data_IF_134340282174
#
_entry.id   IF_134340282174
#
_cell.length_a   1.000
_cell.length_b   1.000
_cell.length_c   1.000
_cell.angle_alpha   90.00
_cell.angle_beta   90.00
_cell.angle_gamma   90.00
#
_symmetry.space_group_name_H-M   'P 1'
#
loop_
_entity.id
_entity.type
_entity.pdbx_description
1 polymer ?
#
# COMPACT_ATOMS: atom_id res chain seq x y z
N UNK A 1 -12.30 -12.23 65.96
CA UNK A 1 -11.61 -13.06 65.09
C UNK A 1 -12.13 -13.62 64.11
N UNK A 2 -13.59 -14.20 64.31
CA UNK A 2 -14.37 -14.96 63.56
C UNK A 2 -15.19 -13.90 62.80
N UNK A 3 -15.29 -12.13 62.80
CA UNK A 3 -15.56 -11.56 61.98
C UNK A 3 -14.68 -10.94 61.13
N UNK A 4 -13.25 -10.85 60.56
CA UNK A 4 -12.41 -10.57 60.26
C UNK A 4 -12.23 -11.83 59.38
N UNK A 5 -12.19 -13.07 59.39
CA UNK A 5 -12.53 -14.14 58.57
C UNK A 5 -13.15 -13.80 57.84
N UNK A 6 -14.62 -13.65 58.02
CA UNK A 6 -15.59 -13.77 57.48
C UNK A 6 -15.93 -12.58 56.21
N UNK A 7 -15.18 -11.12 56.60
CA UNK A 7 -15.21 -10.10 55.23
C UNK A 7 -13.98 -10.32 54.45
N UNK A 8 -13.20 -10.86 54.98
CA UNK A 8 -12.06 -11.25 53.79
C UNK A 8 -12.74 -12.40 52.81
N UNK A 9 -13.43 -13.50 53.25
CA UNK A 9 -13.81 -14.58 52.77
C UNK A 9 -14.69 -13.70 51.24
N UNK A 10 -15.63 -12.95 52.37
CA UNK A 10 -16.72 -11.52 51.04
C UNK A 10 -15.46 -11.00 50.01
N UNK A 11 -14.86 -10.69 49.98
CA UNK A 11 -13.91 -9.61 49.08
C UNK A 11 -13.67 -10.47 48.23
N UNK A 12 -13.15 -11.52 48.82
CA UNK A 12 -12.65 -12.80 47.72
C UNK A 12 -13.31 -13.47 46.75
N UNK A 13 -14.78 -13.70 47.21
CA UNK A 13 -15.79 -14.02 46.68
C UNK A 13 -16.28 -12.78 45.26
N UNK A 14 -16.39 -11.42 45.77
CA UNK A 14 -16.93 -10.32 44.99
C UNK A 14 -15.60 -10.42 43.95
N UNK A 15 -14.22 -10.66 44.21
CA UNK A 15 -12.71 -10.36 43.32
C UNK A 15 -13.22 -11.25 42.33
N UNK A 16 -13.29 -12.85 42.35
CA UNK A 16 -13.81 -13.97 41.81
C UNK A 16 -15.42 -13.63 41.02
N UNK A 17 -16.00 -12.66 41.22
CA UNK A 17 -17.35 -12.26 40.38
C UNK A 17 -17.29 -11.48 39.66
N UNK A 18 -15.91 -10.80 39.78
CA UNK A 18 -15.82 -9.68 39.13
C UNK A 18 -14.87 -9.82 37.96
N UNK A 19 -13.91 -11.11 38.38
CA UNK A 19 -13.15 -11.38 37.25
C UNK A 19 -13.97 -12.19 36.20
N UNK A 20 -14.93 -13.27 36.66
CA UNK A 20 -15.73 -14.02 36.33
C UNK A 20 -16.62 -13.31 35.23
N UNK A 21 -17.29 -12.00 35.29
CA UNK A 21 -17.65 -10.99 34.80
C UNK A 21 -17.40 -10.56 33.56
N UNK A 22 -16.10 -9.82 34.16
CA UNK A 22 -15.11 -8.98 33.14
C UNK A 22 -14.84 -9.80 32.05
N UNK A 23 -14.31 -11.35 32.44
CA UNK A 23 -13.88 -12.27 31.34
C UNK A 23 -14.74 -12.77 30.40
N UNK A 24 -16.45 -13.17 31.27
CA UNK A 24 -17.39 -13.14 30.17
C UNK A 24 -17.93 -11.82 28.84
N UNK A 25 -17.68 -10.73 29.68
CA UNK A 25 -17.73 -9.58 28.52
C UNK A 25 -16.47 -9.47 27.23
N UNK A 26 -15.60 -9.63 27.71
CA UNK A 26 -14.67 -10.46 26.57
C UNK A 26 -14.91 -11.24 26.13
N UNK A 27 -15.37 -11.66 26.55
CA UNK A 27 -15.77 -13.28 25.50
C UNK A 27 -17.10 -12.86 24.70
N UNK A 28 -17.94 -12.36 24.93
CA UNK A 28 -19.16 -11.60 24.28
C UNK A 28 -18.50 -10.61 23.21
N UNK A 29 -17.56 -9.71 23.74
CA UNK A 29 -16.95 -8.56 22.60
C UNK A 29 -16.33 -9.48 21.46
N UNK A 30 -15.86 -10.19 22.18
CA UNK A 30 -14.95 -11.10 20.79
C UNK A 30 -15.55 -11.74 19.65
N UNK A 31 -16.96 -12.47 20.35
CA UNK A 31 -17.48 -13.19 19.69
C UNK A 31 -18.53 -12.43 18.34
N UNK A 32 -18.93 -11.39 19.37
CA UNK A 32 -19.32 -10.26 18.29
C UNK A 32 -18.63 -9.28 17.14
N UNK A 33 -17.11 -9.37 17.47
CA UNK A 33 -16.28 -8.56 16.91
C UNK A 33 -15.92 -9.78 15.90
N UNK A 34 -15.92 -10.68 15.76
CA UNK A 34 -15.70 -11.95 14.90
C UNK A 34 -16.62 -12.12 14.06
N UNK A 35 -17.99 -12.24 14.52
CA UNK A 35 -19.08 -12.25 13.74
C UNK A 35 -19.46 -10.76 12.96
N UNK A 36 -18.76 -9.45 13.37
CA UNK A 36 -18.96 -8.85 12.00
C UNK A 36 -17.79 -8.91 11.48
N UNK A 37 -16.65 -9.26 11.43
CA UNK A 37 -15.58 -9.70 10.70
C UNK A 37 -15.81 -10.54 9.65
N UNK A 38 -16.99 -12.14 9.77
CA UNK A 38 -17.35 -12.86 9.44
C UNK A 38 -18.30 -12.02 8.63
N UNK A 39 -19.42 -11.39 8.45
CA UNK A 39 -20.04 -10.71 7.97
C UNK A 39 -19.54 -9.43 7.16
N UNK A 40 -18.81 -8.55 7.07
CA UNK A 40 -18.38 -8.42 6.24
C UNK A 40 -17.78 -8.67 4.77
N UNK A 41 -17.39 -9.71 4.60
CA UNK A 41 -16.88 -10.48 3.24
C UNK A 41 -18.33 -10.88 2.86
N UNK A 42 -19.37 -11.62 3.24
CA UNK A 42 -20.49 -11.87 2.99
C UNK A 42 -21.83 -10.75 2.70
N UNK A 43 -21.48 -9.51 3.44
CA UNK A 43 -21.97 -8.38 2.76
C UNK A 43 -21.34 -8.01 1.45
N UNK A 44 -19.93 -7.78 1.24
CA UNK A 44 -19.61 -8.06 -0.45
C UNK A 44 -19.88 -8.56 -1.10
N UNK A 45 -20.27 -9.88 -0.88
CA UNK A 45 -20.63 -11.29 -1.71
C UNK A 45 -22.07 -11.28 -2.03
N UNK A 46 -23.12 -10.40 -1.22
CA UNK A 46 -23.86 -10.45 -1.47
C UNK A 46 -24.97 -9.58 -2.50
N UNK A 47 -23.73 -8.22 -2.94
CA UNK A 47 -24.33 -7.80 -4.48
C UNK A 47 -23.97 -8.27 -6.09
N UNK A 48 -23.20 -9.26 -5.84
CA UNK A 48 -23.05 -9.81 -6.98
C UNK A 48 -23.87 -11.66 -7.57
N UNK A 49 -25.40 -12.07 -7.61
CA UNK A 49 -25.75 -13.38 -7.31
C UNK A 49 -25.55 -13.66 -8.65
N UNK A 50 -24.92 -15.18 -8.84
CA UNK A 50 -25.24 -16.36 -9.73
C UNK A 50 -23.56 -16.76 -10.56
N UNK A 51 -22.96 -16.11 -10.37
CA UNK A 51 -21.55 -16.71 -11.49
C UNK A 51 -20.46 -16.45 -11.00
N UNK A 52 -20.17 -16.88 -9.59
CA UNK A 52 -18.66 -16.39 -8.84
C UNK A 52 -17.73 -17.40 -9.15
N UNK A 53 -17.95 -18.52 -9.76
CA UNK A 53 -16.40 -19.20 -10.45
C UNK A 53 -16.05 -18.72 -11.35
N UNK A 54 -17.15 -18.37 -12.25
CA UNK A 54 -17.14 -17.72 -13.83
C UNK A 54 -16.16 -16.63 -13.64
N UNK A 55 -16.63 -16.05 -12.96
CA UNK A 55 -15.82 -14.36 -12.27
C UNK A 55 -14.74 -14.61 -12.21
N UNK A 56 -14.47 -15.42 -10.68
CA UNK A 56 -13.19 -15.32 -10.81
C UNK A 56 -12.16 -15.98 -11.70
N UNK A 57 -12.23 -16.95 -12.30
CA UNK A 57 -12.12 -17.94 -13.70
C UNK A 57 -11.86 -17.03 -14.70
N UNK A 58 -12.91 -15.93 -14.92
CA UNK A 58 -12.52 -14.58 -15.70
C UNK A 58 -11.27 -14.16 -15.83
N UNK A 59 -11.16 -13.54 -14.36
CA UNK A 59 -10.24 -12.58 -13.79
C UNK A 59 -8.94 -13.48 -13.86
N UNK A 60 -8.77 -14.49 -13.68
CA UNK A 60 -7.78 -14.93 -13.49
C UNK A 60 -7.08 -15.66 -14.78
N UNK A 61 -7.82 -15.96 -15.99
CA UNK A 61 -7.32 -15.71 -17.04
C UNK A 61 -7.21 -14.56 -17.90
N UNK A 62 -8.22 -13.50 -17.69
CA UNK A 62 -7.49 -12.36 -17.83
C UNK A 62 -6.20 -11.99 -18.07
N UNK A 63 -5.69 -12.02 -15.98
CA UNK A 63 -4.56 -11.58 -16.28
C UNK A 63 -3.77 -12.26 -16.51
N UNK A 64 -3.63 -13.50 -16.53
CA UNK A 64 -2.55 -14.53 -17.74
C UNK A 64 -2.63 -13.96 -18.46
N UNK A 65 -3.43 -13.84 -19.45
CA UNK A 65 -4.04 -13.16 -21.46
C UNK A 65 -3.12 -12.54 -20.98
N UNK A 66 -3.16 -11.27 -19.88
CA UNK A 66 -2.56 -9.64 -20.03
C UNK A 66 -1.28 -9.85 -19.92
N UNK A 67 -0.52 -10.68 -18.73
CA UNK A 67 0.40 -11.18 -18.65
C UNK A 67 1.08 -11.84 -20.08
N UNK A 68 0.95 -12.67 -20.30
CA UNK A 68 1.76 -13.82 -21.75
C UNK A 68 1.43 -12.39 -22.94
N UNK A 69 0.66 -11.80 -23.15
CA UNK A 69 0.64 -10.84 -24.34
C UNK A 69 1.45 -9.57 -23.80
N UNK A 70 1.76 -9.27 -22.38
CA UNK A 70 2.96 -8.46 -22.04
C UNK A 70 4.06 -8.44 -23.04
N UNK A 71 4.51 -9.89 -22.05
CA UNK A 71 5.91 -10.64 -22.35
C UNK A 71 5.99 -10.45 -23.99
N UNK A 72 5.04 -11.06 -24.78
CA UNK A 72 4.88 -10.98 -26.04
C UNK A 72 5.63 -10.10 -26.89
N UNK A 73 4.69 -9.18 -26.34
CA UNK A 73 5.03 -7.44 -27.46
C UNK A 73 6.21 -6.71 -27.07
N UNK A 74 6.54 -7.31 -25.42
CA UNK A 74 8.10 -6.74 -24.98
C UNK A 74 8.92 -7.76 -25.67
N UNK A 75 9.30 -8.61 -26.10
CA UNK A 75 9.95 -9.12 -26.64
C UNK A 75 10.30 -9.13 -27.60
N UNK A 76 8.85 -8.98 -28.45
CA UNK A 76 8.97 -8.81 -30.11
C UNK A 76 9.52 -7.46 -30.54
N UNK A 77 9.03 -6.56 -29.37
CA UNK A 77 9.58 -5.27 -29.87
C UNK A 77 11.14 -5.30 -29.43
N UNK A 78 11.84 -5.44 -28.52
CA UNK A 78 12.83 -5.68 -28.40
C UNK A 78 14.05 -6.32 -29.16
N UNK A 79 13.28 -7.74 -30.00
CA UNK A 79 13.82 -8.22 -31.26
C UNK A 79 13.77 -7.19 -32.39
N UNK A 80 12.94 -6.52 -32.70
CA UNK A 80 12.77 -5.72 -33.83
C UNK A 80 13.33 -4.52 -33.70
N UNK A 81 13.30 -3.87 -32.54
CA UNK A 81 14.09 -2.14 -32.74
C UNK A 81 15.21 -2.46 -31.72
N UNK A 82 15.63 -3.65 -31.20
CA UNK A 82 16.49 -3.40 -30.00
C UNK A 82 16.28 -2.90 -28.76
N UNK A 83 16.69 -3.70 -27.96
CA UNK A 83 15.84 -3.75 -26.53
C UNK A 83 16.42 -2.54 -26.28
N UNK A 84 17.79 -1.80 -26.28
CA UNK A 84 18.47 -0.39 -25.66
C UNK A 84 17.75 0.83 -26.45
N UNK A 85 17.00 0.67 -27.55
CA UNK A 85 16.24 1.86 -28.42
C UNK A 85 14.98 1.70 -27.62
N UNK A 86 14.40 0.77 -26.52
CA UNK A 86 13.48 0.67 -26.14
C UNK A 86 13.57 1.94 -24.87
N UNK A 87 12.43 1.66 -24.00
CA UNK A 87 12.65 2.32 -22.58
C UNK A 87 13.77 2.11 -21.78
N UNK A 88 14.64 3.38 -21.47
CA UNK A 88 15.85 3.29 -20.96
C UNK A 88 15.66 2.56 -19.46
N UNK A 89 14.90 2.74 -18.89
CA UNK A 89 15.02 2.09 -17.07
C UNK A 89 14.67 0.93 -17.54
N UNK A 90 14.23 0.15 -18.24
CA UNK A 90 13.92 -1.69 -17.93
C UNK A 90 15.29 -1.87 -19.15
N UNK A 91 15.81 -1.71 -20.76
CA UNK A 91 16.81 -1.71 -20.90
C UNK A 91 18.24 -0.95 -21.27
N UNK A 92 18.33 -0.02 -21.14
CA UNK A 92 19.52 0.87 -21.18
C UNK A 92 20.21 0.06 -20.20
N UNK A 93 21.82 0.74 -20.33
CA UNK A 93 22.37 0.36 -19.59
C UNK A 93 22.31 0.69 -17.68
N UNK A 94 21.99 1.78 -17.87
CA UNK A 94 21.89 2.40 -16.79
C UNK A 94 20.25 1.97 -15.96
N UNK A 95 19.32 1.48 -16.49
CA UNK A 95 18.27 1.06 -16.28
C UNK A 95 18.06 0.25 -14.58
N UNK A 96 17.10 0.10 -14.20
CA UNK A 96 16.61 -0.56 -13.10
C UNK A 96 17.50 -1.97 -12.94
N UNK A 97 17.32 -3.10 -13.70
CA UNK A 97 18.00 -4.19 -13.51
C UNK A 97 18.95 -3.83 -13.81
N UNK A 98 20.02 -3.55 -14.54
CA UNK A 98 21.77 -3.47 -14.81
C UNK A 98 22.36 -2.70 -13.68
N UNK A 99 21.56 -1.40 -12.69
CA UNK A 99 22.02 -0.71 -12.15
C UNK A 99 22.67 -1.05 -10.80
N UNK A 100 22.04 -2.11 -10.23
CA UNK A 100 23.02 -2.77 -8.59
C UNK A 100 24.57 -3.73 -9.43
N UNK A 101 24.21 -4.30 -10.45
CA UNK A 101 25.46 -4.89 -10.86
C UNK A 101 26.73 -3.95 -11.88
N UNK A 102 26.11 -3.17 -12.00
CA UNK A 102 27.51 -1.71 -12.30
C UNK A 102 27.26 -1.21 -11.73
N UNK A 103 27.15 -0.75 -10.39
CA UNK A 103 27.15 -0.33 -8.68
C UNK A 103 28.21 -1.05 -8.24
N UNK A 104 27.76 -2.10 -7.95
CA UNK A 104 28.97 -3.32 -7.10
C UNK A 104 30.27 -3.46 -8.46
N UNK A 105 29.79 -3.88 -9.70
CA UNK A 105 31.44 -3.91 -10.49
C UNK A 105 32.17 -2.17 -10.76
N UNK A 106 31.45 -1.02 -9.97
CA UNK A 106 32.29 0.39 -9.90
C UNK A 106 33.44 0.06 -9.00
N UNK A 107 32.23 -0.44 -7.82
CA UNK A 107 32.67 -0.30 -6.74
C UNK A 107 33.98 -1.30 -6.26
N UNK A 108 33.60 -2.28 -7.20
CA UNK A 108 35.20 -3.60 -7.67
C UNK A 108 36.08 -2.76 -7.75
N UNK A 109 35.98 -2.25 -9.22
CA UNK A 109 37.16 -1.82 -9.77
C UNK A 109 37.47 -0.63 -9.86
N UNK A 110 37.23 0.35 -8.99
CA UNK A 110 37.39 1.33 -8.00
C UNK A 110 36.71 1.39 -6.58
N UNK A 111 38.05 0.67 -5.92
CA UNK A 111 37.65 0.79 -4.76
C UNK A 111 38.34 2.16 -3.71
N UNK A 112 37.03 3.21 -3.71
CA UNK A 112 37.38 4.87 -3.03
C UNK A 112 37.49 4.59 -1.37
N UNK A 113 38.08 5.10 -0.93
CA UNK A 113 38.29 5.10 0.67
C UNK A 113 37.00 5.44 1.33
N UNK A 114 37.08 5.40 2.48
CA UNK A 114 36.47 5.64 3.15
C UNK A 114 35.54 6.70 2.87
N UNK A 115 34.39 6.79 2.30
CA UNK A 115 33.12 8.03 2.68
C UNK A 115 32.92 8.53 4.02
N UNK A 116 33.49 9.55 4.37
CA UNK A 116 32.92 10.31 5.21
C UNK A 116 31.66 10.62 5.30
N UNK A 117 31.54 11.25 4.00
CA UNK A 117 30.51 12.24 4.22
C UNK A 117 29.15 11.11 3.95
N UNK A 118 29.04 10.45 3.78
CA UNK A 118 28.35 8.92 3.38
C UNK A 118 27.99 8.79 4.87
N UNK A 119 29.19 8.15 5.52
CA UNK A 119 29.00 7.54 7.06
C UNK A 119 28.15 9.14 7.68
N UNK A 120 28.81 10.13 7.59
CA UNK A 120 27.82 10.94 8.15
C UNK A 120 26.59 11.46 8.29
N UNK A 121 26.17 11.18 6.92
CA UNK A 121 24.60 11.35 6.55
C UNK A 121 23.89 9.77 7.07
N UNK A 122 24.57 9.45 7.26
CA UNK A 122 23.83 7.67 7.58
C UNK A 122 23.69 7.61 8.82
N UNK A 123 24.90 8.33 9.51
CA UNK A 123 24.94 8.25 11.00
C UNK A 123 23.64 9.39 11.69
N UNK A 124 23.49 10.31 11.40
CA UNK A 124 22.47 11.56 10.98
C UNK A 124 21.15 11.43 11.26
N UNK A 125 20.59 10.65 9.95
CA UNK A 125 19.65 9.91 9.53
C UNK A 125 19.22 9.10 10.40
N UNK A 126 19.80 7.49 10.79
CA UNK A 126 20.02 7.40 11.97
C UNK A 126 19.83 7.70 13.36
N UNK A 127 20.24 8.55 13.18
CA UNK A 127 20.19 9.15 14.95
C UNK A 127 18.58 10.19 14.92
N UNK A 128 18.10 10.35 13.63
CA UNK A 128 16.93 11.16 13.30
C UNK A 128 15.82 10.08 13.84
N UNK A 129 15.96 8.80 13.28
CA UNK A 129 15.33 7.65 13.01
C UNK A 129 15.26 7.19 14.80
N UNK A 130 16.47 6.92 15.12
CA UNK A 130 16.51 6.65 16.32
C UNK A 130 15.12 7.60 17.85
N UNK A 131 15.62 8.90 17.64
CA UNK A 131 15.06 9.66 18.07
C UNK A 131 13.48 9.71 17.89
N UNK A 132 13.13 9.72 16.58
CA UNK A 132 11.35 9.38 15.97
C UNK A 132 10.94 8.52 17.12
N UNK A 133 12.06 7.23 16.58
CA UNK A 133 11.48 5.58 17.45
C UNK A 133 11.61 6.05 18.89
N UNK A 134 12.20 6.35 19.52
CA UNK A 134 12.40 6.84 21.19
C UNK A 134 11.03 7.42 21.89
N UNK A 135 10.94 8.98 20.61
CA UNK A 135 9.81 9.78 21.09
C UNK A 135 7.99 9.06 20.85
N UNK A 136 8.02 8.31 19.74
CA UNK A 136 6.59 7.64 19.74
C UNK A 136 6.53 6.23 20.60
N UNK A 137 7.75 6.04 21.12
CA UNK A 137 7.56 4.89 22.71
C UNK A 137 7.48 5.74 24.07
N UNK A 138 7.89 6.78 24.17
CA UNK A 138 7.75 7.95 24.72
C UNK A 138 5.92 8.82 25.50
N UNK A 139 5.75 9.09 23.90
CA UNK A 139 4.69 9.75 23.85
C UNK A 139 3.58 9.29 23.19
N UNK A 140 2.58 8.40 24.05
CA UNK A 140 1.50 8.08 22.94
C UNK A 140 0.68 8.80 22.67
N UNK A 141 0.88 10.32 22.58
CA UNK A 141 -0.27 11.07 22.00
C UNK A 141 0.38 11.70 20.25
N UNK A 142 1.71 11.51 20.30
CA UNK A 142 2.63 11.90 19.28
C UNK A 142 2.11 11.29 17.60
N UNK A 143 1.87 12.43 17.16
CA UNK A 143 0.68 12.43 15.75
C UNK A 143 1.95 11.53 14.62
N UNK A 144 3.30 12.22 14.57
CA UNK A 144 3.70 11.82 13.77
C UNK A 144 4.49 10.46 14.13
N UNK A 145 4.64 9.67 12.65
CA UNK A 145 4.65 7.98 12.66
C UNK A 145 5.66 8.41 11.83
N UNK A 146 7.16 7.03 12.55
CA UNK A 146 8.11 7.25 11.78
C UNK A 146 8.07 6.44 10.22
N UNK A 147 7.34 5.98 9.87
CA UNK A 147 7.05 5.45 8.35
C UNK A 147 6.15 6.41 7.66
N UNK A 148 6.63 7.77 7.99
CA UNK A 148 6.83 9.09 6.89
C UNK A 148 7.91 9.30 6.69
N UNK A 149 8.65 9.35 7.36
CA UNK A 149 10.41 9.69 7.63
C UNK A 149 10.91 8.06 6.59
N UNK A 150 10.39 6.99 7.10
CA UNK A 150 10.90 5.96 5.95
C UNK A 150 10.63 5.89 4.61
N UNK A 151 9.73 5.76 4.42
CA UNK A 151 8.85 6.10 3.12
C UNK A 151 9.31 7.33 1.85
N UNK A 152 9.36 8.59 2.84
CA UNK A 152 10.05 9.59 2.53
C UNK A 152 11.66 9.74 1.22
N UNK A 153 12.07 8.50 1.49
CA UNK A 153 13.33 8.10 0.78
C UNK A 153 12.74 7.81 -0.17
N UNK A 154 11.99 7.20 -0.72
CA UNK A 154 11.67 6.43 -1.98
C UNK A 154 11.35 7.44 -2.99
N UNK A 155 12.00 7.53 -4.15
CA UNK A 155 11.85 8.37 -5.19
C UNK A 155 10.15 8.26 -5.24
N UNK A 156 9.12 7.27 -5.67
CA UNK A 156 7.97 7.44 -5.53
C UNK A 156 7.13 7.82 -4.91
N UNK A 157 7.84 7.85 -3.60
CA UNK A 157 7.11 8.83 -2.78
C UNK A 157 6.42 10.11 -2.98
N UNK A 158 7.72 10.91 -3.15
CA UNK A 158 7.44 12.06 -4.55
C UNK A 158 6.30 12.20 -5.16
N UNK A 159 6.48 11.30 -6.24
CA UNK A 159 4.87 11.11 -7.30
C UNK A 159 3.82 11.03 -6.24
N UNK A 160 3.71 10.27 -5.46
CA UNK A 160 2.21 9.45 -5.09
C UNK A 160 2.08 10.44 -3.79
N UNK A 161 2.56 11.66 -3.29
CA UNK A 161 2.34 12.37 -1.78
C UNK A 161 1.18 13.26 -1.91
N UNK A 162 1.51 13.86 -2.91
CA UNK A 162 0.10 14.91 -3.75
C UNK A 162 -1.04 13.75 -3.99
N UNK A 163 -1.32 12.83 -4.52
CA UNK A 163 -2.49 12.41 -4.74
C UNK A 163 -2.94 11.61 -3.53
N UNK A 164 -2.13 10.83 -2.94
CA UNK A 164 -2.12 10.20 -1.00
C UNK A 164 -3.02 11.53 -0.58
N UNK A 165 -2.30 12.99 -0.70
CA UNK A 165 -2.79 13.93 0.22
C UNK A 165 -4.13 14.12 -0.08
N UNK A 166 -4.38 14.54 -1.76
CA UNK A 166 -5.95 14.58 -2.33
C UNK A 166 -6.70 13.45 -1.95
N UNK A 167 -6.53 12.50 -1.83
CA UNK A 167 -7.32 11.02 -1.72
C UNK A 167 -7.54 11.09 0.00
N UNK A 168 -6.89 11.81 0.85
CA UNK A 168 -7.05 11.42 2.35
C UNK A 168 -8.18 12.60 2.83
N UNK A 169 -8.15 13.50 1.83
CA UNK A 169 -8.67 15.11 1.85
C UNK A 169 -10.11 14.95 1.00
N UNK A 170 -10.17 13.84 0.26
CA UNK A 170 -11.64 13.86 -0.11
C UNK A 170 -12.43 12.75 0.42
N UNK A 171 -11.77 11.96 1.11
CA UNK A 171 -12.05 11.09 1.91
C UNK A 171 -12.75 11.30 3.55
N UNK A 172 -11.69 12.56 3.87
CA UNK A 172 -11.94 13.39 5.33
C UNK A 172 -13.47 13.65 4.70
N UNK A 173 -13.33 14.85 3.70
CA UNK A 173 -14.64 15.52 3.75
C UNK A 173 -16.14 14.26 3.56
N UNK A 174 -15.95 13.77 2.82
CA UNK A 174 -16.84 12.86 2.43
C UNK A 174 -17.72 12.42 3.36
N UNK A 175 -16.67 11.81 4.55
CA UNK A 175 -17.23 11.22 5.53
C UNK A 175 -18.08 12.01 6.76
N UNK A 176 -17.02 13.39 6.86
CA UNK A 176 -17.45 14.23 7.95
C UNK A 176 -18.73 15.12 7.57
N UNK A 177 -18.67 15.23 6.26
CA UNK A 177 -20.12 16.12 5.77
C UNK A 177 -20.90 15.10 4.93
N UNK A 178 -20.91 13.81 4.88
CA UNK A 178 -21.97 12.85 4.14
C UNK A 178 -22.22 11.34 4.48
N UNK A 179 -21.50 11.54 5.86
CA UNK A 179 -21.75 10.03 6.74
C UNK A 179 -21.60 8.72 5.91
N UNK A 180 -21.49 7.41 6.01
CA UNK A 180 -21.60 6.33 5.73
C UNK A 180 -22.38 6.31 4.26
N UNK A 181 -23.04 6.47 4.28
CA UNK A 181 -24.06 6.84 2.97
C UNK A 181 -23.15 7.58 1.51
N UNK A 182 -22.79 8.74 2.00
CA UNK A 182 -22.13 9.28 1.18
C UNK A 182 -21.07 8.84 0.49
N UNK A 183 -20.47 7.73 1.63
CA UNK A 183 -19.33 7.34 0.75
C UNK A 183 -19.77 6.34 0.16
N UNK A 184 -20.72 5.66 0.06
CA UNK A 184 -21.06 4.11 -0.94
C UNK A 184 -21.77 5.08 -1.94
N UNK A 185 -22.21 6.03 -2.38
CA UNK A 185 -22.87 6.66 -3.28
C UNK A 185 -21.58 7.27 -4.10
N UNK A 186 -20.07 7.50 -3.51
CA UNK A 186 -19.00 8.15 -4.04
C UNK A 186 -18.20 7.38 -4.64
N UNK A 187 -18.12 6.22 -4.51
CA UNK A 187 -17.57 4.64 -4.69
C UNK A 187 -17.37 4.58 -6.43
N UNK A 188 -18.15 4.79 -7.17
CA UNK A 188 -18.32 4.80 -8.68
C UNK A 188 -17.36 5.85 -9.17
N UNK A 189 -17.68 6.69 -8.65
CA UNK A 189 -17.09 7.83 -9.01
C UNK A 189 -15.45 7.58 -9.01
N UNK A 190 -15.03 7.26 -7.97
CA UNK A 190 -13.31 6.91 -8.32
C UNK A 190 -12.76 5.83 -8.79
N UNK A 191 -14.16 4.58 -8.65
CA UNK A 191 -14.08 3.44 -9.58
C UNK A 191 -13.90 4.62 -11.08
N UNK A 192 -14.90 4.99 -11.76
CA UNK A 192 -14.81 5.47 -12.91
C UNK A 192 -13.63 6.75 -13.11
N UNK A 193 -12.52 7.21 -12.05
CA UNK A 193 -11.62 8.09 -12.20
C UNK A 193 -10.18 7.22 -12.52
N UNK A 194 -10.10 5.48 -12.33
CA UNK A 194 -9.22 4.41 -11.98
C UNK A 194 -9.44 4.23 -13.83
N UNK A 195 -11.01 4.19 -14.10
CA UNK A 195 -10.97 3.11 -15.51
C UNK A 195 -11.06 4.43 -16.37
N UNK A 196 -10.89 5.51 -16.26
CA UNK A 196 -11.07 6.68 -16.96
C UNK A 196 -9.00 6.94 -17.39
N UNK A 197 -8.89 6.78 -16.24
CA UNK A 197 -7.06 6.82 -16.58
C UNK A 197 -6.54 6.03 -17.50
N UNK A 198 -7.31 4.60 -17.45
CA UNK A 198 -6.55 3.72 -18.43
C UNK A 198 -7.23 3.91 -20.02
N UNK A 199 -9.05 4.28 -19.95
CA UNK A 199 -9.41 4.61 -21.07
C UNK A 199 -8.66 5.32 -21.76
N UNK A 200 -8.23 6.77 -21.14
CA UNK A 200 -7.09 7.65 -21.96
C UNK A 200 -6.14 7.09 -22.17
N UNK A 201 -5.35 6.35 -21.81
CA UNK A 201 -4.15 5.68 -22.33
C UNK A 201 -4.34 5.00 -23.43
N UNK A 202 -5.27 3.97 -23.13
CA UNK A 202 -5.45 3.07 -24.12
C UNK A 202 -5.71 3.58 -25.61
N UNK A 203 -6.75 5.22 -25.35
CA UNK A 203 -7.39 6.41 -26.60
C UNK A 203 -6.18 6.20 -27.12
N UNK A 204 -4.60 7.04 -26.16
CA UNK A 204 -3.75 7.40 -27.05
C UNK A 204 -2.98 6.60 -27.97
N UNK A 205 -2.60 5.43 -27.10
CA UNK A 205 -1.95 4.20 -28.05
C UNK A 205 -2.58 3.95 -29.22
N UNK A 206 -4.13 4.24 -29.28
CA UNK A 206 -4.59 3.78 -30.58
C UNK A 206 -4.85 4.89 -31.64
N UNK A 207 -3.90 6.39 -30.98
CA UNK A 207 -3.90 7.54 -31.83
C UNK A 207 -2.50 7.28 -32.49
N UNK A 208 -1.75 7.22 -31.36
CA UNK A 208 -0.04 6.98 -31.85
C UNK A 208 0.40 5.59 -32.97
N UNK A 209 -1.07 5.04 -32.86
CA UNK A 209 -0.80 3.52 -33.92
C UNK A 209 -1.35 4.20 -35.02
N UNK A 210 -1.97 4.71 -35.49
CA UNK A 210 -2.62 5.82 -36.89
C UNK A 210 -1.93 6.80 -37.34
N UNK A 211 -1.74 7.36 -36.42
CA UNK A 211 -0.92 8.70 -37.17
C UNK A 211 0.75 8.56 -37.24
N UNK A 212 1.33 7.16 -36.85
CA UNK A 212 2.72 7.09 -36.49
C UNK A 212 3.61 7.59 -36.21
N UNK A 213 2.88 8.69 -34.67
CA UNK A 213 3.99 9.67 -34.29
C UNK A 213 4.77 8.46 -32.81
N UNK A 214 5.82 8.55 -32.66
CA UNK A 214 6.40 7.85 -31.44
C UNK A 214 7.27 8.34 -31.00
N UNK A 215 6.86 9.76 -30.18
CA UNK A 215 7.41 10.53 -29.41
C UNK A 215 6.48 11.09 -28.63
N UNK A 216 5.22 11.03 -28.30
CA UNK A 216 4.32 11.02 -27.32
C UNK A 216 4.75 10.58 -25.54
N UNK A 217 5.12 10.73 -24.84
CA UNK A 217 5.64 10.45 -23.34
C UNK A 217 4.31 10.64 -22.65
N UNK A 218 3.52 9.10 -22.74
CA UNK A 218 2.46 8.82 -21.95
C UNK A 218 2.90 8.79 -20.20
N UNK A 219 4.19 8.24 -20.25
CA UNK A 219 4.64 7.53 -18.72
C UNK A 219 5.50 8.62 -18.77
N UNK A 220 6.06 9.92 -17.98
CA UNK A 220 6.89 11.14 -17.70
C UNK A 220 7.17 10.47 -16.10
N UNK A 221 8.15 9.08 -16.58
CA UNK A 221 8.99 9.03 -15.03
C UNK A 221 9.73 10.57 -14.58
#
# INVERSE_FOLDING_TARGET
MERFFSLQQHEEALGYSFSAENLALHQEALGTFVEQLLRTPRAAEELVPGRRRSLFWAMGLAILLSLASSIWAVLHMSYAYGGINLNGWFFGSEGGPVYPFNYINGELNNPDGPDWAGWLATLSGGTVMALLMVARQRFLWWPLHPLGFAVSTMSITNYISFSVFLAWTFKSLIVKYGGPSLFTRARPFFLGLIVGQFTCAGIWLVIDHFTGMTDNNIYSV
#
